data_IF_003659558828
#
_entry.id   IF_003659558828
#
_cell.length_a   1.000
_cell.length_b   1.000
_cell.length_c   1.000
_cell.angle_alpha   90.00
_cell.angle_beta   90.00
_cell.angle_gamma   90.00
#
_symmetry.space_group_name_H-M   'P 1'
#
loop_
_entity.id
_entity.type
_entity.pdbx_description
1 polymer ?
#
# COMPACT_ATOMS: atom_id res chain seq x y z
N UNK A 1 -11.51 8.01 17.03
CA UNK A 1 -11.11 7.18 17.70
C UNK A 1 -12.09 6.39 18.56
N UNK A 2 -13.45 7.32 18.90
CA UNK A 2 -14.80 6.46 19.71
C UNK A 2 -14.99 4.82 18.86
N UNK A 3 -15.22 4.76 17.45
CA UNK A 3 -15.36 3.80 17.17
C UNK A 3 -14.74 2.69 17.27
N UNK A 4 -13.20 2.56 17.76
CA UNK A 4 -12.19 1.51 17.96
C UNK A 4 -12.38 0.51 18.86
N UNK A 5 -13.13 0.86 20.06
CA UNK A 5 -13.32 -0.23 21.22
C UNK A 5 -14.72 -1.10 20.67
N UNK A 6 -15.35 -0.72 19.72
CA UNK A 6 -16.64 -1.39 19.11
C UNK A 6 -16.09 -2.25 18.06
N UNK A 7 -15.23 -2.08 17.18
CA UNK A 7 -14.70 -2.55 16.41
C UNK A 7 -13.74 -3.48 16.84
N UNK A 8 -12.85 -3.13 17.77
CA UNK A 8 -11.93 -4.53 18.33
C UNK A 8 -13.39 -5.29 19.13
N UNK A 9 -13.94 -4.98 19.54
CA UNK A 9 -15.09 -6.12 20.09
C UNK A 9 -15.78 -6.56 19.18
N UNK A 10 -16.37 -6.42 17.65
CA UNK A 10 -16.69 -7.37 16.96
C UNK A 10 -15.34 -7.93 16.21
N UNK A 11 -14.24 -7.52 15.93
CA UNK A 11 -13.37 -8.32 15.13
C UNK A 11 -12.97 -9.89 16.58
N UNK A 12 -13.10 -9.60 17.75
CA UNK A 12 -12.64 -10.28 19.14
C UNK A 12 -14.11 -11.55 18.77
N UNK A 13 -14.93 -11.00 18.27
CA UNK A 13 -16.46 -11.77 18.42
C UNK A 13 -16.41 -12.76 17.40
N UNK A 14 -16.19 -12.27 16.38
CA UNK A 14 -16.57 -12.51 14.81
C UNK A 14 -15.53 -12.83 14.25
N UNK A 15 -14.60 -13.04 14.46
CA UNK A 15 -13.37 -13.37 13.33
C UNK A 15 -12.49 -14.26 14.25
N UNK A 16 -12.25 -15.68 13.96
CA UNK A 16 -11.61 -16.23 15.16
C UNK A 16 -10.27 -16.55 15.48
N UNK A 17 -9.56 -15.86 13.54
CA UNK A 17 -8.46 -15.37 14.13
C UNK A 17 -7.92 -14.23 14.91
N UNK A 18 -8.87 -13.19 15.13
CA UNK A 18 -8.53 -12.02 15.70
C UNK A 18 -8.82 -12.60 17.12
N UNK A 19 -9.78 -13.25 17.46
CA UNK A 19 -9.85 -13.83 18.72
C UNK A 19 -8.72 -14.31 19.28
N UNK A 20 -8.15 -15.24 18.81
CA UNK A 20 -6.74 -15.44 18.97
C UNK A 20 -5.30 -14.99 19.06
N UNK A 21 -5.49 -13.81 17.86
CA UNK A 21 -4.68 -12.49 18.08
C UNK A 21 -4.69 -11.60 19.12
N UNK A 22 -5.96 -11.12 19.58
CA UNK A 22 -5.90 -9.98 20.73
C UNK A 22 -6.63 -10.89 21.90
N UNK A 23 -6.27 -12.16 22.44
CA UNK A 23 -7.06 -13.32 23.47
C UNK A 23 -7.32 -12.35 24.60
N UNK A 24 -6.05 -11.54 25.19
CA UNK A 24 -5.71 -10.45 26.43
C UNK A 24 -5.93 -9.35 26.25
N UNK A 25 -6.69 -8.81 24.87
CA UNK A 25 -7.29 -7.30 25.14
C UNK A 25 -8.48 -7.06 25.54
N UNK A 26 -8.73 -6.12 26.31
CA UNK A 26 -9.64 -5.54 26.44
C UNK A 26 -10.02 -4.69 25.48
N UNK A 27 -11.45 -4.67 24.67
CA UNK A 27 -11.89 -3.81 23.61
C UNK A 27 -11.99 -2.47 24.36
N UNK A 28 -12.52 -1.94 25.31
CA UNK A 28 -12.77 -0.89 25.92
C UNK A 28 -11.61 -0.14 26.24
N UNK A 29 -10.65 -0.61 26.10
CA UNK A 29 -9.41 -0.03 26.76
C UNK A 29 -9.09 0.78 25.47
N UNK A 30 -9.37 -0.16 24.30
CA UNK A 30 -8.36 0.63 22.72
C UNK A 30 -8.99 1.50 22.71
N UNK A 31 -9.06 2.76 23.26
CA UNK A 31 -9.75 4.28 22.44
C UNK A 31 -8.79 5.51 22.14
N UNK A 32 -7.61 4.94 22.16
CA UNK A 32 -6.15 6.31 21.55
C UNK A 32 -5.88 5.41 20.87
N UNK A 33 -4.89 6.25 20.07
CA UNK A 33 -3.68 5.79 18.77
C UNK A 33 -2.38 5.73 19.77
N UNK A 34 -2.14 5.60 20.89
CA UNK A 34 -1.05 5.01 21.90
C UNK A 34 -1.44 3.33 22.25
N UNK A 35 -3.28 3.26 22.57
CA UNK A 35 -3.66 2.11 23.16
C UNK A 35 -3.61 1.05 21.74
N UNK A 36 -4.21 1.50 20.41
CA UNK A 36 -3.65 0.80 19.07
C UNK A 36 -2.75 -0.02 19.04
N UNK A 37 -1.35 1.47 18.98
CA UNK A 37 -0.30 0.89 19.07
C UNK A 37 0.48 -0.09 19.99
N UNK A 38 -0.40 -0.73 20.80
CA UNK A 38 0.31 -1.66 21.60
C UNK A 38 -0.09 -3.23 21.38
N UNK A 39 -1.16 -3.17 20.57
CA UNK A 39 -1.60 -4.37 19.76
C UNK A 39 -1.17 -4.76 18.64
N UNK A 40 -0.51 -6.16 18.89
CA UNK A 40 0.14 -6.95 17.64
C UNK A 40 -0.56 -6.62 16.20
N UNK A 41 1.13 -6.27 15.18
CA UNK A 41 0.44 -6.31 13.94
C UNK A 41 0.26 -7.57 13.72
N UNK A 42 -0.82 -7.59 12.21
CA UNK A 42 -0.84 -8.43 11.62
C UNK A 42 -0.51 -8.03 9.91
N UNK A 43 0.79 -9.38 9.75
CA UNK A 43 1.55 -9.21 8.49
C UNK A 43 0.88 -9.25 7.46
N UNK A 44 0.89 -8.65 6.12
CA UNK A 44 0.50 -9.34 4.94
C UNK A 44 1.40 -10.62 4.67
N UNK A 45 2.89 -10.29 4.76
CA UNK A 45 3.72 -11.74 4.77
C UNK A 45 3.08 -13.19 5.70
N UNK A 46 2.45 -12.83 6.24
CA UNK A 46 2.01 -14.40 7.39
C UNK A 46 0.62 -14.14 7.13
N UNK A 47 -0.43 -13.78 5.66
CA UNK A 47 -1.87 -14.74 5.49
C UNK A 47 -1.69 -15.88 5.26
N UNK A 48 -0.87 -16.26 3.82
CA UNK A 48 -0.24 -17.60 3.89
C UNK A 48 -0.75 -18.69 4.89
N UNK A 49 0.56 -18.23 5.86
CA UNK A 49 0.61 -19.26 6.93
C UNK A 49 -0.90 -18.91 7.81
N UNK A 50 -1.37 -17.98 8.43
CA UNK A 50 -2.53 -17.85 8.85
C UNK A 50 -3.62 -18.65 8.40
N UNK A 51 -4.10 -18.23 7.34
CA UNK A 51 -5.35 -18.96 5.71
C UNK A 51 -4.86 -20.77 6.20
N UNK A 52 -3.78 -20.83 6.35
CA UNK A 52 -3.61 -22.81 6.43
C UNK A 52 -3.98 -23.07 7.55
N UNK A 53 -3.46 -22.00 8.69
CA UNK A 53 -3.49 -22.63 9.88
C UNK A 53 -5.17 -22.81 10.49
N UNK A 54 -5.91 -21.99 9.85
CA UNK A 54 -7.63 -21.64 10.06
C UNK A 54 -8.27 -21.53 8.59
N UNK A 55 -8.64 -22.29 8.02
CA UNK A 55 -8.91 -21.85 6.07
C UNK A 55 -10.58 -21.63 6.41
N UNK A 56 -10.78 -20.95 5.64
CA UNK A 56 -9.92 -20.65 4.53
C UNK A 56 -9.40 -19.06 4.36
N UNK A 57 -9.74 -18.07 5.52
CA UNK A 57 -9.27 -16.80 5.89
C UNK A 57 -8.55 -16.52 6.92
N UNK A 58 -7.86 -17.58 7.23
CA UNK A 58 -7.48 -17.88 8.56
C UNK A 58 -8.21 -16.95 9.96
N UNK A 59 -9.78 -17.01 9.67
CA UNK A 59 -10.29 -16.26 10.97
C UNK A 59 -10.35 -15.19 10.84
N UNK A 60 -9.76 -14.05 9.93
CA UNK A 60 -9.51 -12.63 9.82
C UNK A 60 -10.75 -12.43 9.34
N UNK A 61 -11.52 -13.14 8.82
CA UNK A 61 -13.14 -12.54 8.28
C UNK A 61 -13.98 -12.68 9.45
N UNK A 62 -15.01 -11.61 9.44
CA UNK A 62 -15.98 -11.50 10.53
C UNK A 62 -17.55 -11.91 9.57
N UNK A 63 -17.37 -11.96 8.47
CA UNK A 63 -18.51 -12.25 7.89
C UNK A 63 -18.67 -14.11 7.05
N UNK A 64 -19.17 -14.88 7.46
CA UNK A 64 -18.95 -16.31 7.62
C UNK A 64 -18.65 -16.23 5.71
N UNK A 65 -18.03 -16.75 5.24
CA UNK A 65 -17.27 -17.26 3.73
C UNK A 65 -18.77 -17.41 2.57
N UNK A 66 -19.85 -18.46 2.77
CA UNK A 66 -21.07 -18.43 2.51
C UNK A 66 -22.21 -17.34 2.56
N UNK A 67 -21.68 -16.30 3.26
CA UNK A 67 -22.49 -14.81 3.08
C UNK A 67 -21.41 -13.65 2.73
N UNK A 68 -20.40 -13.77 2.03
CA UNK A 68 -19.50 -12.94 1.26
C UNK A 68 -20.24 -12.85 -0.04
N UNK A 69 -19.79 -11.91 -1.12
CA UNK A 69 -19.65 -11.76 -2.19
C UNK A 69 -19.04 -12.64 -3.26
N UNK A 70 -18.30 -12.39 -2.76
CA UNK A 70 -16.64 -12.84 -3.61
C UNK A 70 -15.43 -13.58 -2.45
N UNK A 71 -14.71 -14.35 -3.26
CA UNK A 71 -13.69 -14.41 -2.91
C UNK A 71 -12.79 -14.55 -4.05
N UNK A 72 -11.15 -13.66 -3.64
CA UNK A 72 -10.29 -13.16 -4.60
C UNK A 72 -9.17 -14.60 -4.33
N UNK A 73 -8.18 -14.60 -5.22
CA UNK A 73 -6.96 -15.41 -5.38
C UNK A 73 -5.85 -15.02 -5.34
N UNK A 74 -4.99 -14.24 -4.62
CA UNK A 74 -3.32 -13.34 -5.41
C UNK A 74 -2.34 -14.49 -4.96
N UNK A 75 -1.43 -14.33 -5.58
CA UNK A 75 -0.07 -14.58 -5.59
C UNK A 75 0.03 -14.73 -4.46
N UNK A 76 0.80 -16.03 -4.06
CA UNK A 76 1.64 -16.42 -2.91
C UNK A 76 0.08 -17.58 -2.31
N UNK A 77 -0.29 -18.05 -2.94
CA UNK A 77 -2.04 -18.32 -2.47
C UNK A 77 -2.54 -17.62 -1.36
N UNK A 78 -2.70 -16.29 -1.66
CA UNK A 78 -3.36 -15.70 -0.48
C UNK A 78 -5.34 -14.98 -1.06
N UNK A 79 -5.65 -15.79 -0.01
CA UNK A 79 -7.30 -15.48 -0.62
C UNK A 79 -7.88 -14.22 -0.03
N UNK A 80 -8.86 -13.53 -0.57
CA UNK A 80 -9.56 -12.15 -0.11
C UNK A 80 -11.02 -12.08 -0.20
N UNK A 81 -11.86 -11.94 1.22
CA UNK A 81 -13.06 -11.44 0.88
C UNK A 81 -13.34 -9.99 -0.06
N UNK A 82 -14.87 -10.46 -0.57
CA UNK A 82 -15.32 -8.86 -0.70
C UNK A 82 -16.75 -9.68 -0.01
N UNK A 83 -17.25 -8.00 0.58
CA UNK A 83 -18.72 -8.30 1.16
C UNK A 83 -19.40 -7.63 0.16
N UNK A 84 -21.12 -7.75 0.46
CA UNK A 84 -21.84 -7.08 -0.42
C UNK A 84 -22.71 -5.72 -0.51
N UNK A 85 -21.32 -5.11 -0.22
CA UNK A 85 -21.70 -2.94 -0.10
C UNK A 85 -21.27 -2.67 -1.43
N UNK A 86 -22.46 -2.04 -2.01
CA UNK A 86 -22.29 -1.10 -3.23
C UNK A 86 -20.66 -0.84 -3.48
N UNK A 87 -20.34 -0.24 -2.58
CA UNK A 87 -19.23 0.71 -2.42
C UNK A 87 -17.45 -0.13 -1.63
N UNK A 88 -17.58 -1.78 -1.25
CA UNK A 88 -17.42 -2.58 -0.34
C UNK A 88 -16.16 -1.80 0.11
N UNK A 89 -15.32 -1.54 -1.16
CA UNK A 89 -13.70 -0.89 -1.22
C UNK A 89 -13.62 -0.04 -1.22
N UNK A 90 -14.38 0.99 -1.15
CA UNK A 90 -14.35 2.62 -0.12
C UNK A 90 -13.54 3.52 -1.84
N UNK A 91 -14.14 2.77 -3.35
CA UNK A 91 -13.13 3.45 -3.94
C UNK A 91 -13.88 4.79 -4.82
N UNK A 92 -15.07 5.04 -4.27
CA UNK A 92 -15.60 5.75 -5.03
C UNK A 92 -15.64 7.53 -4.50
N UNK A 93 -15.38 7.42 -3.58
CA UNK A 93 -14.31 8.89 -3.02
C UNK A 93 -13.57 9.07 -4.03
N UNK A 94 -12.28 8.19 -3.97
CA UNK A 94 -10.98 8.48 -4.17
C UNK A 94 -11.26 9.35 -5.79
N UNK A 95 -12.18 8.27 -6.45
CA UNK A 95 -12.38 8.64 -7.94
C UNK A 95 -13.26 10.11 -7.93
N UNK A 96 -14.29 9.96 -7.41
CA UNK A 96 -14.76 11.42 -7.31
C UNK A 96 -13.73 12.71 -6.91
N UNK A 97 -12.41 12.38 -5.77
CA UNK A 97 -11.91 13.46 -5.93
C UNK A 97 -10.34 13.57 -6.96
N UNK A 98 -10.43 12.52 -7.68
CA UNK A 98 -9.95 12.38 -8.87
C UNK A 98 -10.81 13.17 -10.41
N UNK A 99 -11.65 13.80 -9.86
CA UNK A 99 -12.79 14.60 -11.41
C UNK A 99 -13.41 13.39 -11.88
N UNK A 100 -13.60 12.12 -11.65
CA UNK A 100 -15.14 11.40 -12.30
C UNK A 100 -16.46 11.46 -11.65
N UNK A 101 -17.21 11.78 -12.46
CA UNK A 101 -18.72 12.37 -11.90
C UNK A 101 -19.73 10.94 -12.61
N UNK A 102 -20.73 11.07 -12.38
CA UNK A 102 -22.35 10.12 -13.07
C UNK A 102 -22.18 10.78 -14.12
N UNK A 103 -22.66 9.90 -15.24
CA UNK A 103 -22.56 10.12 -16.61
C UNK A 103 -20.86 9.63 -16.98
N UNK A 104 -19.95 9.36 -16.41
CA UNK A 104 -18.72 9.27 -17.53
C UNK A 104 -18.56 7.79 -17.64
N UNK A 105 -18.31 7.69 -18.83
CA UNK A 105 -17.93 6.14 -19.15
C UNK A 105 -16.63 5.76 -19.55
N UNK A 106 -16.43 4.70 -18.47
CA UNK A 106 -15.25 4.16 -17.65
C UNK A 106 -14.57 2.70 -18.15
N UNK A 107 -13.51 2.68 -18.98
CA UNK A 107 -12.69 1.66 -19.50
C UNK A 107 -12.41 1.21 -18.35
N UNK A 108 -12.47 -0.05 -17.49
CA UNK A 108 -11.71 -0.33 -16.48
C UNK A 108 -10.88 -1.53 -16.82
N UNK A 109 -9.87 -1.23 -16.44
CA UNK A 109 -8.44 -2.23 -17.60
C UNK A 109 -8.32 -2.99 -16.22
N UNK A 110 -8.45 -2.89 -14.82
CA UNK A 110 -7.63 -4.07 -14.18
C UNK A 110 -8.11 -5.62 -14.20
N UNK A 111 -7.36 -6.56 -13.99
CA UNK A 111 -8.11 -7.95 -14.21
C UNK A 111 -9.12 -8.08 -13.34
N UNK A 112 -10.43 -8.84 -13.90
CA UNK A 112 -11.69 -9.54 -13.00
C UNK A 112 -11.43 -11.03 -12.58
N UNK A 113 -10.39 -11.49 -12.95
CA UNK A 113 -9.76 -13.33 -12.67
C UNK A 113 -9.28 -12.62 -11.50
N UNK A 114 -9.03 -13.52 -10.32
CA UNK A 114 -8.34 -14.19 -9.38
C UNK A 114 -8.40 -12.69 -8.79
N UNK A 115 -7.41 -11.72 -8.86
CA UNK A 115 -7.25 -10.40 -7.97
C UNK A 115 -8.66 -9.37 -8.09
N UNK A 116 -8.66 -9.15 -6.70
CA UNK A 116 -9.89 -8.11 -6.74
C UNK A 116 -10.09 -6.53 -7.57
N UNK A 117 -9.08 -6.57 -8.40
CA UNK A 117 -8.98 -4.89 -8.75
C UNK A 117 -9.73 -4.55 -9.58
N UNK A 118 -10.28 -5.27 -10.59
CA UNK A 118 -11.16 -4.73 -11.67
C UNK A 118 -12.66 -4.87 -10.90
N UNK A 119 -13.27 -5.65 -9.94
CA UNK A 119 -14.49 -5.45 -9.05
C UNK A 119 -14.19 -4.69 -8.49
N UNK A 120 -13.12 -4.07 -8.00
CA UNK A 120 -12.52 -3.26 -6.84
C UNK A 120 -12.74 -1.54 -7.04
N UNK A 121 -12.60 -1.00 -8.39
CA UNK A 121 -12.66 0.24 -9.08
C UNK A 121 -13.93 0.03 -9.92
N UNK A 122 -14.23 -0.75 -10.94
CA UNK A 122 -15.57 -0.91 -10.63
C UNK A 122 -17.14 -1.18 -9.55
N UNK A 123 -16.89 -1.38 -8.72
CA UNK A 123 -17.64 -1.00 -7.61
C UNK A 123 -17.77 0.70 -7.44
N UNK A 124 -16.93 0.93 -6.71
CA UNK A 124 -17.11 2.68 -6.67
C UNK A 124 -17.34 3.48 -8.04
N UNK A 125 -16.46 2.91 -9.27
CA UNK A 125 -16.93 3.49 -10.36
C UNK A 125 -18.53 3.36 -10.34
N UNK A 126 -19.36 2.25 -10.27
CA UNK A 126 -20.78 2.02 -10.26
C UNK A 126 -21.75 2.78 -9.32
N UNK A 127 -20.58 2.88 -8.01
CA UNK A 127 -21.54 3.67 -6.80
C UNK A 127 -21.35 5.37 -7.40
N UNK A 128 -20.84 5.53 -7.77
CA UNK A 128 -20.71 6.81 -8.32
C UNK A 128 -21.53 7.17 -9.29
N UNK A 129 -22.07 6.44 -10.21
CA UNK A 129 -22.75 6.76 -10.94
C UNK A 129 -22.36 6.55 -12.49
N UNK A 130 -20.84 6.27 -12.76
CA UNK A 130 -20.35 5.95 -13.61
C UNK A 130 -20.86 4.53 -14.24
N UNK A 131 -20.68 4.19 -16.01
CA UNK A 131 -21.07 3.45 -17.10
C UNK A 131 -19.82 2.82 -16.94
N UNK A 132 -19.61 1.78 -16.28
CA UNK A 132 -17.85 0.72 -16.64
C UNK A 132 -18.21 -0.07 -17.51
N UNK A 133 -17.24 0.14 -18.58
CA UNK A 133 -16.86 -0.16 -19.48
C UNK A 133 -15.49 -1.55 -19.12
N UNK A 134 -16.10 -2.74 -18.07
CA UNK A 134 -14.98 -3.79 -17.96
C UNK A 134 -14.32 -4.35 -19.24
N UNK A 135 -13.22 -3.49 -19.71
CA UNK A 135 -12.57 -4.51 -20.52
C UNK A 135 -11.29 -4.71 -20.31
N UNK A 136 -10.93 -5.27 -19.07
CA UNK A 136 -10.35 -5.93 -17.89
C UNK A 136 -8.33 -5.68 -18.81
N UNK A 137 -7.68 -6.61 -18.89
CA UNK A 137 -6.40 -6.55 -19.42
C UNK A 137 -6.20 -6.91 -20.90
N UNK A 138 -5.22 -6.56 -21.72
CA UNK A 138 -4.67 -6.92 -22.91
C UNK A 138 -5.73 -6.64 -23.81
N UNK A 139 -5.49 -7.16 -25.14
CA UNK A 139 -6.52 -6.79 -26.26
C UNK A 139 -6.60 -5.12 -26.86
N UNK A 140 -5.29 -4.49 -27.14
CA UNK A 140 -5.18 -3.55 -27.16
C UNK A 140 -5.55 -2.69 -28.61
N UNK A 141 -5.55 -3.18 -29.15
CA UNK A 141 -6.13 -3.18 -30.34
C UNK A 141 -7.95 -3.27 -30.53
N UNK A 142 -8.73 -3.89 -29.81
CA UNK A 142 -10.24 -3.81 -29.65
C UNK A 142 -10.59 -2.49 -27.79
N UNK A 143 -9.11 -2.33 -27.50
CA UNK A 143 -9.92 -1.76 -26.21
C UNK A 143 -9.84 -0.12 -26.99
N UNK A 144 -8.73 0.23 -28.01
CA UNK A 144 -9.26 1.36 -28.20
C UNK A 144 -9.78 1.78 -29.98
N UNK A 145 -10.42 0.30 -29.61
CA UNK A 145 -11.69 0.98 -31.09
C UNK A 145 -12.81 1.08 -30.50
N UNK A 146 -12.93 0.35 -28.88
CA UNK A 146 -13.75 0.29 -27.71
C UNK A 146 -13.94 1.88 -27.40
N UNK A 147 -12.44 2.52 -26.81
CA UNK A 147 -12.65 3.65 -26.32
C UNK A 147 -13.62 4.66 -27.16
N UNK A 148 -12.89 4.64 -28.99
CA UNK A 148 -13.29 5.18 -29.57
C UNK A 148 -14.97 5.84 -29.95
N UNK A 149 -15.73 4.01 -30.47
CA UNK A 149 -16.90 3.88 -30.39
C UNK A 149 -17.54 3.81 -29.45
N UNK A 150 -17.18 3.53 -28.42
CA UNK A 150 -18.46 4.03 -27.12
C UNK A 150 -18.58 5.55 -26.18
N UNK A 151 -17.25 6.23 -27.17
CA UNK A 151 -17.12 7.33 -26.60
C UNK A 151 -16.59 7.24 -25.27
N UNK A 152 -15.50 6.35 -24.82
CA UNK A 152 -15.14 6.60 -23.10
C UNK A 152 -14.39 7.42 -22.67
N UNK A 153 -14.51 8.40 -21.84
CA UNK A 153 -14.05 9.49 -21.64
C UNK A 153 -13.11 9.71 -20.34
N UNK A 154 -13.04 8.60 -19.43
CA UNK A 154 -12.26 7.96 -18.15
C UNK A 154 -11.50 6.44 -18.57
N UNK A 155 -10.31 6.81 -17.51
CA UNK A 155 -9.97 4.98 -17.50
C UNK A 155 -9.23 4.34 -16.29
N UNK A 156 -9.40 3.49 -15.40
CA UNK A 156 -9.02 2.93 -14.39
C UNK A 156 -8.69 1.57 -15.15
N UNK A 157 -7.05 1.55 -14.50
CA UNK A 157 -5.92 0.62 -14.66
C UNK A 157 -4.47 1.14 -13.88
N UNK A 158 -3.41 0.40 -15.19
CA UNK A 158 -2.13 0.38 -14.97
C UNK A 158 -1.33 1.76 -15.13
N UNK A 159 -0.55 2.41 -15.23
CA UNK A 159 0.42 3.40 -15.99
C UNK A 159 1.02 2.74 -16.88
N UNK A 160 1.13 1.61 -16.65
CA UNK A 160 2.16 1.22 -18.34
C UNK A 160 1.02 0.65 -18.92
N UNK A 161 -0.30 0.37 -18.47
CA UNK A 161 -0.91 -0.08 -19.69
C UNK A 161 -1.77 0.89 -20.22
N UNK A 162 -2.06 1.84 -20.00
CA UNK A 162 -2.62 3.20 -20.15
C UNK A 162 -1.63 3.40 -21.22
N UNK A 163 -0.27 3.84 -20.97
CA UNK A 163 0.96 3.63 -22.57
C UNK A 163 0.78 3.17 -23.26
N UNK A 164 -0.18 2.17 -23.17
CA UNK A 164 0.39 0.89 -24.17
C UNK A 164 -0.69 1.27 -25.08
N UNK A 165 -2.18 1.68 -24.54
CA UNK A 165 -3.21 1.41 -25.27
C UNK A 165 -3.02 3.26 -26.14
N UNK A 166 -2.56 4.29 -25.25
CA UNK A 166 -2.07 5.53 -26.17
C UNK A 166 -1.01 5.12 -27.11
N UNK A 167 -0.23 4.32 -26.80
CA UNK A 167 1.11 3.82 -28.13
C UNK A 167 -0.10 3.45 -29.37
N UNK A 168 -0.86 2.04 -29.28
CA UNK A 168 -1.97 1.57 -30.14
C UNK A 168 -2.69 2.33 -30.57
N UNK A 169 -3.35 3.34 -30.11
CA UNK A 169 -3.96 4.42 -30.65
C UNK A 169 -3.61 5.62 -31.52
N UNK A 170 -2.22 5.50 -31.71
CA UNK A 170 -0.86 6.25 -32.06
C UNK A 170 -0.77 5.63 -33.81
N UNK A 171 -0.76 4.27 -33.51
CA UNK A 171 0.03 3.27 -34.90
C UNK A 171 -0.77 2.81 -35.34
N UNK A 172 -2.56 2.78 -34.73
CA UNK A 172 -3.71 2.35 -35.54
C UNK A 172 -3.90 3.81 -35.88
N UNK A 173 -3.32 5.39 -35.55
CA UNK A 173 -4.35 6.71 -36.10
C UNK A 173 -5.47 6.78 -35.94
N UNK A 174 -5.95 6.03 -34.67
CA UNK A 174 -7.17 6.56 -34.12
C UNK A 174 -7.51 7.72 -33.23
N UNK A 175 -7.86 8.75 -33.23
CA UNK A 175 -8.06 9.30 -32.24
C UNK A 175 -8.81 9.03 -31.04
N UNK A 176 -8.32 9.20 -29.94
CA UNK A 176 -9.14 8.91 -28.84
C UNK A 176 -8.60 10.37 -27.89
N UNK A 177 -8.56 11.63 -28.07
CA UNK A 177 -9.06 12.89 -27.21
C UNK A 177 -10.28 12.71 -26.81
N UNK A 178 -11.46 11.94 -27.03
CA UNK A 178 -12.87 11.79 -25.81
C UNK A 178 -12.23 11.49 -24.33
N UNK A 179 -10.70 10.85 -24.15
CA UNK A 179 -10.08 9.94 -22.86
C UNK A 179 -9.68 11.31 -22.44
N UNK A 180 -10.57 11.90 -21.43
CA UNK A 180 -10.25 13.00 -20.52
C UNK A 180 -9.46 13.00 -19.50
N UNK A 181 -9.74 11.60 -18.64
CA UNK A 181 -9.08 11.60 -17.42
C UNK A 181 -9.13 10.08 -17.19
N UNK A 182 -7.82 10.08 -16.16
CA UNK A 182 -7.54 8.22 -16.29
C UNK A 182 -7.13 8.81 -14.42
N UNK A 183 -7.38 7.84 -13.71
CA UNK A 183 -7.13 7.35 -12.22
C UNK A 183 -6.45 5.85 -12.43
N UNK A 184 -4.74 5.98 -11.64
CA UNK A 184 -3.87 4.82 -12.30
C UNK A 184 -3.45 4.21 -10.66
N UNK A 185 -3.24 3.22 -10.54
CA UNK A 185 -2.58 2.18 -9.34
C UNK A 185 -1.78 1.10 -9.83
N UNK A 186 -1.67 0.57 -8.60
CA UNK A 186 -1.39 -0.57 -8.48
C UNK A 186 0.57 -0.87 -8.91
N UNK A 187 1.19 0.21 -9.96
CA UNK A 187 2.05 0.71 -9.82
C UNK A 187 2.88 2.44 -9.62
N UNK A 188 3.81 2.11 -9.59
CA UNK A 188 4.40 4.15 -9.57
C UNK A 188 3.95 4.83 -10.64
N UNK A 189 3.60 5.66 -10.72
CA UNK A 189 3.35 6.20 -12.17
C UNK A 189 4.59 7.33 -12.08
N UNK A 190 5.63 7.33 -13.03
CA UNK A 190 6.49 8.08 -13.63
C UNK A 190 6.52 9.33 -14.01
N UNK A 191 6.79 10.38 -13.30
CA UNK A 191 6.88 11.93 -13.25
C UNK A 191 6.76 12.26 -15.12
N UNK A 192 7.53 11.26 -15.82
CA UNK A 192 7.80 11.73 -17.35
C UNK A 192 6.44 11.22 -17.77
N UNK A 193 6.04 9.88 -17.64
CA UNK A 193 5.06 9.38 -18.04
C UNK A 193 3.85 10.18 -17.71
N UNK A 194 3.61 11.12 -16.65
CA UNK A 194 2.33 11.79 -16.31
C UNK A 194 2.81 13.14 -17.11
N UNK A 195 3.53 13.86 -17.72
CA UNK A 195 3.82 14.91 -17.86
C UNK A 195 3.20 14.58 -19.63
N UNK A 196 3.76 13.51 -19.89
CA UNK A 196 3.56 13.15 -21.65
C UNK A 196 1.88 12.95 -21.32
N UNK A 197 1.24 12.13 -20.73
CA UNK A 197 -0.32 11.75 -20.41
C UNK A 197 -0.96 12.96 -20.42
N UNK A 198 -0.20 13.81 -19.88
CA UNK A 198 -0.81 15.43 -19.59
C UNK A 198 -1.08 16.30 -20.86
N UNK A 199 0.31 16.04 -21.49
CA UNK A 199 0.08 16.77 -22.78
C UNK A 199 -0.69 16.68 -23.62
N UNK A 200 -1.42 15.39 -23.58
CA UNK A 200 -2.44 14.70 -24.65
C UNK A 200 -3.97 15.51 -24.03
N UNK A 201 -3.73 16.24 -23.07
CA UNK A 201 -5.38 16.64 -22.63
C UNK A 201 -5.85 15.65 -21.36
N UNK A 202 -5.07 14.59 -20.81
CA UNK A 202 -5.71 13.81 -20.07
C UNK A 202 -5.02 14.37 -18.50
N UNK A 203 -5.97 14.35 -17.23
CA UNK A 203 -5.95 14.35 -16.38
C UNK A 203 -5.60 13.25 -15.34
N UNK A 204 -4.67 13.22 -14.54
CA UNK A 204 -3.96 12.17 -14.19
C UNK A 204 -3.83 12.17 -12.84
N UNK A 205 -4.98 11.18 -11.95
CA UNK A 205 -4.80 10.87 -10.59
C UNK A 205 -3.85 9.38 -10.31
N UNK A 206 -3.50 8.84 -8.70
CA UNK A 206 -2.83 7.67 -8.52
C UNK A 206 -4.01 7.35 -7.18
N UNK A 207 -3.76 6.35 -7.29
CA UNK A 207 -4.51 5.45 -5.84
C UNK A 207 -3.64 4.53 -5.21
N UNK A 208 -3.52 4.33 -4.20
CA UNK A 208 -3.13 3.56 -3.21
C UNK A 208 -3.61 2.85 -2.76
N UNK A 209 -3.93 1.32 -3.33
CA UNK A 209 -4.96 0.41 -2.83
C UNK A 209 -4.35 -0.87 -2.21
N UNK A 210 -4.79 -2.19 -1.91
CA UNK A 210 -3.99 -3.23 -1.60
C UNK A 210 -5.64 -4.72 -1.80
N UNK A 211 -5.60 -5.51 -2.07
CA UNK A 211 -6.05 -6.80 -2.10
C UNK A 211 -6.93 -6.60 -0.75
N UNK A 212 -6.40 -6.49 0.21
CA UNK A 212 -7.01 -6.43 1.69
C UNK A 212 -7.91 -5.23 2.12
N UNK A 213 -6.94 -4.62 1.59
CA UNK A 213 -7.75 -3.34 2.47
C UNK A 213 -8.90 -2.48 1.45
N UNK A 214 -8.69 -2.55 0.46
CA UNK A 214 -9.41 -2.04 -1.02
C UNK A 214 -8.49 -0.52 -0.70
N UNK A 215 -8.70 0.77 -1.41
CA UNK A 215 -8.28 2.41 -1.53
C UNK A 215 -8.21 2.52 0.15
N UNK A 216 -6.64 2.49 0.06
CA UNK A 216 -5.67 2.95 1.35
C UNK A 216 -5.94 4.73 1.23
N UNK A 217 -5.51 5.18 0.22
CA UNK A 217 -5.06 6.48 -0.40
C UNK A 217 -5.62 6.91 -1.39
N UNK A 218 -5.42 8.21 -1.88
CA UNK A 218 -5.56 9.23 -3.01
C UNK A 218 -5.60 9.65 -3.83
N UNK A 219 -4.46 10.15 -4.80
CA UNK A 219 -4.43 11.56 -5.27
C UNK A 219 -5.83 12.51 -5.03
N UNK A 220 -5.69 13.57 -5.53
CA UNK A 220 -7.08 14.53 -5.47
C UNK A 220 -6.61 15.78 -6.19
N UNK A 221 -7.92 16.75 -7.48
CA UNK A 221 -7.51 17.59 -7.68
C UNK A 221 -7.82 18.59 -6.90
N UNK A 222 -7.15 19.74 -7.15
CA UNK A 222 -7.14 21.39 -6.98
C UNK A 222 -8.38 21.91 -7.43
N UNK A 223 -8.99 23.30 -7.04
CA UNK A 223 -10.48 23.33 -7.67
C UNK A 223 -9.96 24.40 -9.14
N UNK A 224 -8.55 24.62 -8.95
CA UNK A 224 -8.19 24.97 -10.86
C UNK A 224 -7.82 23.45 -11.62
N UNK A 225 -7.76 22.35 -10.57
CA UNK A 225 -7.89 20.93 -11.89
C UNK A 225 -6.55 20.84 -11.50
N UNK A 226 -5.50 21.40 -11.03
CA UNK A 226 -4.17 20.95 -10.46
C UNK A 226 -4.46 19.81 -9.75
N UNK A 227 -3.17 18.67 -9.55
CA UNK A 227 -2.96 18.08 -8.80
C UNK A 227 -2.64 18.60 -7.45
N UNK A 228 -3.20 17.79 -6.28
CA UNK A 228 -2.64 18.35 -4.40
C UNK A 228 -1.54 17.06 -4.61
N UNK A 229 -0.59 17.92 -4.13
CA UNK A 229 0.35 16.94 -3.40
C UNK A 229 0.02 15.78 -2.44
N UNK A 230 0.48 14.68 -2.75
CA UNK A 230 0.35 13.70 -2.08
C UNK A 230 -0.80 13.09 -2.30
N UNK A 231 -0.30 11.69 -1.13
CA UNK A 231 -2.06 11.13 -1.38
C UNK A 231 -2.95 10.82 0.14
N UNK A 232 -4.27 11.44 0.19
CA UNK A 232 -5.01 11.66 1.04
C UNK A 232 -5.69 10.13 1.36
N UNK A 233 -5.24 10.27 2.66
CA UNK A 233 -5.88 8.88 3.25
C UNK A 233 -7.12 8.44 3.07
N UNK A 234 -7.82 7.59 2.98
CA UNK A 234 -9.22 7.12 3.13
C UNK A 234 -9.89 7.48 3.99
N UNK A 235 -11.26 7.64 4.31
CA UNK A 235 -12.01 8.51 5.94
C UNK A 235 -12.27 7.53 6.63
N UNK A 236 -12.69 6.25 6.39
CA UNK A 236 -12.66 4.88 7.13
C UNK A 236 -11.31 4.24 7.59
N UNK A 237 -10.21 4.39 7.36
CA UNK A 237 -8.73 4.41 8.04
C UNK A 237 -8.76 4.79 9.24
N UNK A 238 -7.39 3.90 9.79
CA UNK A 238 -6.44 4.80 10.79
C UNK A 238 -5.22 4.35 10.17
N UNK A 239 -4.66 5.44 9.72
CA UNK A 239 -3.09 5.36 9.55
C UNK A 239 -2.28 5.31 10.50
N UNK A 240 -1.13 3.98 10.49
CA UNK A 240 0.14 4.25 11.49
C UNK A 240 1.19 4.14 10.42
N UNK A 241 2.27 4.95 10.49
CA UNK A 241 3.50 4.70 9.69
C UNK A 241 4.58 3.77 10.94
N UNK A 242 4.55 2.53 10.79
CA UNK A 242 5.96 1.93 11.71
C UNK A 242 6.93 1.49 11.19
N UNK A 243 7.93 1.81 12.02
CA UNK A 243 9.35 0.94 11.77
C UNK A 243 9.30 -0.24 11.48
N UNK A 244 10.23 -0.54 9.89
CA UNK A 244 9.83 -1.72 9.25
C UNK A 244 10.44 -2.84 10.23
N UNK A 245 9.62 -4.26 9.94
CA UNK A 245 9.65 -5.25 10.66
C UNK A 245 9.33 -5.30 12.22
N UNK A 246 9.03 -4.00 12.80
CA UNK A 246 8.74 -3.76 14.31
C UNK A 246 6.99 -3.56 14.35
N UNK A 247 6.25 -3.05 15.35
CA UNK A 247 4.93 -2.22 15.43
C UNK A 247 5.04 -1.14 16.04
N UNK A 248 6.23 -0.72 16.59
CA UNK A 248 6.80 0.66 16.89
C UNK A 248 6.45 2.14 15.99
N UNK A 249 5.56 2.83 16.23
CA UNK A 249 5.51 3.83 15.35
C UNK A 249 6.63 5.07 15.17
N UNK A 250 6.82 5.87 14.25
CA UNK A 250 7.63 6.47 14.09
C UNK A 250 7.08 8.13 13.70
N UNK A 251 7.87 9.13 14.74
CA UNK A 251 7.71 10.40 14.34
C UNK A 251 7.21 10.98 12.76
N UNK A 252 6.19 11.50 12.88
CA UNK A 252 5.75 12.01 11.95
C UNK A 252 6.59 12.57 10.92
N UNK A 253 6.53 12.48 9.45
CA UNK A 253 7.56 12.53 8.43
C UNK A 253 8.72 11.86 8.21
N UNK A 254 8.66 11.00 9.43
CA UNK A 254 9.96 9.82 8.60
C UNK A 254 9.54 8.49 8.23
N UNK A 255 9.61 8.06 7.16
CA UNK A 255 9.65 6.68 6.30
C UNK A 255 9.53 5.92 7.66
N UNK A 256 8.11 4.91 7.22
CA UNK A 256 8.37 3.27 7.64
C UNK A 256 7.24 2.91 6.50
N UNK A 257 7.04 1.56 7.43
CA UNK A 257 6.21 0.60 6.69
C UNK A 257 4.60 1.07 7.29
N UNK A 258 3.67 1.34 6.10
CA UNK A 258 2.26 1.79 6.23
C UNK A 258 1.74 0.58 7.30
N UNK A 259 0.91 1.14 8.06
CA UNK A 259 -0.14 -0.11 8.92
C UNK A 259 -1.16 0.59 8.75
N UNK A 260 -2.65 -0.31 8.34
CA UNK A 260 -3.55 0.46 8.28
C UNK A 260 -4.53 -0.84 9.46
N UNK A 261 -5.46 0.00 10.14
CA UNK A 261 -6.91 -0.23 10.66
C UNK A 261 -8.05 -0.09 9.57
N UNK A 262 -8.60 -1.03 9.47
CA UNK A 262 -10.14 -0.74 8.49
C UNK A 262 -11.25 -0.89 9.81
N UNK A 263 -12.32 0.12 9.70
CA UNK A 263 -13.44 -0.07 10.29
C UNK A 263 -14.45 -1.03 8.80
N UNK A 264 -14.31 -1.75 8.22
CA UNK A 264 -14.92 -2.98 7.58
C UNK A 264 -15.24 -4.29 8.23
N UNK A 265 -16.76 -4.33 8.64
CA UNK A 265 -17.34 -4.89 8.92
C UNK A 265 -17.11 -6.58 8.80
N UNK A 266 -17.11 -7.10 7.90
CA UNK A 266 -16.85 -8.19 6.79
C UNK A 266 -15.65 -8.56 7.23
N UNK A 267 -14.34 -8.16 7.35
CA UNK A 267 -13.27 -8.35 7.37
C UNK A 267 -12.50 -7.23 7.80
N UNK A 268 -12.41 -7.20 9.24
CA UNK A 268 -12.10 -5.89 10.18
C UNK A 268 -10.40 -6.33 11.05
N UNK A 269 -9.64 -5.98 9.47
CA UNK A 269 -8.16 -5.86 9.76
C UNK A 269 -7.66 -4.57 9.78
N UNK A 270 -7.17 -5.15 11.84
CA UNK A 270 -6.24 -4.16 12.99
C UNK A 270 -5.03 -4.41 12.64
N UNK A 271 -4.67 -3.05 12.78
CA UNK A 271 -3.02 -3.15 12.47
C UNK A 271 -2.55 -4.39 10.99
N UNK A 272 -3.03 -3.46 10.04
CA UNK A 272 -2.76 -4.27 8.90
C UNK A 272 -1.41 -3.73 8.33
N UNK A 273 -0.43 -4.11 8.46
CA UNK A 273 0.86 -4.12 7.86
C UNK A 273 1.26 -4.43 6.30
N UNK A 274 1.52 -3.56 5.81
CA UNK A 274 0.86 -3.64 3.74
C UNK A 274 2.26 -4.05 3.47
N UNK A 275 3.55 -3.96 4.07
CA UNK A 275 4.70 -4.32 3.73
C UNK A 275 5.23 -2.65 2.09
N UNK A 276 4.06 -1.93 2.62
CA UNK A 276 4.90 -1.08 1.32
C UNK A 276 5.21 0.55 2.32
N UNK A 277 6.15 1.62 2.08
CA UNK A 277 6.75 2.76 2.48
C UNK A 277 6.29 3.41 1.81
N UNK A 278 6.23 4.46 3.23
CA UNK A 278 5.61 5.70 2.93
C UNK A 278 5.94 6.73 4.53
N UNK A 279 5.75 8.04 3.83
CA UNK A 279 5.87 8.75 5.33
C UNK A 279 4.72 10.15 5.08
N UNK A 280 3.89 10.49 6.22
CA UNK A 280 2.74 11.27 6.63
C UNK A 280 3.33 12.69 5.80
N UNK A 281 2.74 13.16 5.55
CA UNK A 281 3.01 14.97 4.46
C UNK A 281 2.66 15.83 5.85
N UNK A 282 3.00 16.56 6.18
CA UNK A 282 2.87 17.66 7.44
C UNK A 282 1.68 18.60 6.70
N UNK A 283 0.65 19.14 7.43
CA UNK A 283 0.37 20.53 7.44
C UNK A 283 -1.22 19.95 6.30
N UNK A 284 -2.35 21.35 6.35
CA UNK A 284 -3.56 21.14 5.84
C UNK A 284 -2.99 20.90 4.15
N UNK A 285 -4.00 19.65 3.66
CA UNK A 285 -4.22 19.62 2.25
C UNK A 285 -4.88 21.05 1.67
N UNK A 286 -3.72 21.80 0.61
CA UNK A 286 -4.33 22.53 -0.22
C UNK A 286 -5.84 22.40 -0.75
N UNK A 287 -6.06 21.02 -1.50
CA UNK A 287 -7.58 21.02 -1.63
C UNK A 287 -8.93 20.92 -0.54
N UNK A 288 -8.49 21.49 0.49
CA UNK A 288 -9.19 21.58 1.37
C UNK A 288 -10.00 20.60 2.20
N UNK A 289 -9.31 19.13 1.86
CA UNK A 289 -9.68 17.77 2.61
C UNK A 289 -8.70 17.78 3.83
N UNK A 290 -9.20 17.48 5.35
CA UNK A 290 -8.81 17.21 6.08
C UNK A 290 -7.87 16.10 6.86
N UNK A 291 -8.18 15.02 5.87
CA UNK A 291 -7.61 13.93 6.13
C UNK A 291 -6.27 14.20 6.76
N UNK A 292 -6.06 12.77 6.59
CA UNK A 292 -3.71 13.03 6.72
C UNK A 292 -3.71 12.75 4.92
N UNK A 293 -2.11 13.10 5.07
CA UNK A 293 -1.78 12.86 3.60
C UNK A 293 -0.13 11.91 3.93
N UNK A 294 -0.71 11.31 3.01
CA UNK A 294 1.33 10.55 2.79
C UNK A 294 2.00 10.77 1.26
N UNK A 295 3.23 10.35 1.83
CA UNK A 295 3.72 11.16 0.06
C UNK A 295 3.37 9.86 -0.90
N UNK A 296 3.12 8.91 -0.61
CA UNK A 296 2.72 7.77 -1.74
C UNK A 296 3.59 6.89 -1.16
N UNK A 297 3.54 5.59 -2.15
CA UNK A 297 4.88 4.96 -2.15
C UNK A 297 5.83 5.14 -2.34
N UNK A 298 7.14 4.70 -1.39
CA UNK A 298 8.47 5.22 -1.42
C UNK A 298 9.84 3.50 -1.22
N UNK A 299 8.90 2.34 -1.39
CA UNK A 299 9.21 1.26 -1.16
C UNK A 299 8.47 0.06 -0.92
N UNK A 300 9.05 -0.81 -0.45
CA UNK A 300 8.85 -1.90 0.39
C UNK A 300 9.42 -2.67 1.35
N UNK A 301 8.75 -2.77 2.74
CA UNK A 301 9.21 -2.45 4.07
C UNK A 301 9.78 -4.29 4.06
N UNK A 302 8.97 -5.13 2.99
CA UNK A 302 9.33 -6.52 3.31
C UNK A 302 10.89 -6.68 1.91
N UNK A 303 11.19 -5.88 1.44
CA UNK A 303 12.35 -6.14 0.71
C UNK A 303 13.59 -6.80 1.16
N UNK A 304 13.17 -8.03 1.12
CA UNK A 304 14.63 -9.02 1.38
C UNK A 304 15.91 -8.96 0.62
N UNK A 305 17.10 -8.80 0.94
CA UNK A 305 17.78 -8.52 0.06
C UNK A 305 18.46 -9.90 -0.18
N UNK A 306 19.08 -10.63 -1.00
CA UNK A 306 19.68 -11.60 -1.58
C UNK A 306 21.27 -11.12 -1.18
N UNK A 307 21.80 -12.02 -0.11
CA UNK A 307 23.26 -11.97 -0.32
C UNK A 307 24.14 -13.47 0.07
N UNK A 308 24.85 -13.50 -0.66
CA UNK A 308 25.33 -15.31 -0.68
C UNK A 308 23.99 -16.02 -0.67
N UNK A 309 23.46 -15.96 -1.00
CA UNK A 309 22.46 -16.97 -1.07
C UNK A 309 21.78 -16.90 0.05
N UNK A 310 21.72 -16.08 1.14
CA UNK A 310 20.61 -15.97 2.26
C UNK A 310 20.51 -14.72 2.08
N UNK A 311 19.00 -14.45 2.46
CA UNK A 311 18.01 -13.41 2.62
C UNK A 311 18.37 -12.42 3.89
N UNK A 312 18.85 -11.29 3.50
CA UNK A 312 18.38 -10.00 4.98
C UNK A 312 17.44 -9.74 4.75
N UNK A 313 16.42 -9.69 6.20
CA UNK A 313 15.31 -9.31 6.57
C UNK A 313 15.43 -7.60 7.13
N UNK A 314 14.82 -6.42 6.55
CA UNK A 314 14.42 -5.16 7.49
C UNK A 314 14.28 -5.99 9.45
N UNK A 315 13.73 -6.79 9.50
CA UNK A 315 13.40 -6.93 10.55
C UNK A 315 14.88 -8.01 11.86
N UNK A 316 15.83 -8.47 10.61
CA UNK A 316 17.02 -8.67 10.77
C UNK A 316 17.99 -7.64 11.05
N UNK A 317 17.54 -6.60 10.17
CA UNK A 317 18.50 -5.35 10.79
C UNK A 317 17.75 -4.22 11.50
N UNK A 318 16.89 -4.51 11.95
CA UNK A 318 16.21 -4.17 13.53
C UNK A 318 16.53 -4.44 14.42
N UNK A 319 16.40 -5.69 14.39
CA UNK A 319 17.60 -6.13 15.40
C UNK A 319 18.38 -6.03 15.99
N UNK A 320 19.67 -6.61 14.87
CA UNK A 320 20.81 -5.79 14.98
C UNK A 320 20.73 -4.30 15.53
N UNK A 321 20.50 -2.97 15.05
CA UNK A 321 20.13 -1.52 15.32
C UNK A 321 19.80 -1.74 17.40
N UNK A 322 18.48 -2.65 17.64
CA UNK A 322 18.18 -2.67 18.73
C UNK A 322 19.04 -2.97 19.75
N UNK A 323 20.29 -3.88 19.37
CA UNK A 323 21.30 -4.16 20.43
C UNK A 323 22.33 -3.05 20.85
N UNK A 324 22.50 -2.08 19.89
CA UNK A 324 23.28 -0.81 19.78
C UNK A 324 22.93 1.01 20.08
N UNK A 325 22.22 0.94 21.09
CA UNK A 325 21.30 2.60 21.37
C UNK A 325 22.49 3.42 20.99
N UNK A 326 23.42 3.32 20.42
CA UNK A 326 24.09 4.30 20.11
C UNK A 326 23.56 4.43 18.12
N UNK A 327 23.20 3.37 17.75
CA UNK A 327 22.74 3.87 16.34
C UNK A 327 21.66 4.33 16.46
N UNK A 328 21.27 5.25 15.58
CA UNK A 328 20.39 5.78 15.08
C UNK A 328 19.06 5.86 13.93
N UNK A 329 19.84 5.75 13.13
CA UNK A 329 20.13 5.13 11.68
C UNK A 329 20.54 4.24 10.78
N UNK A 330 19.92 3.35 10.71
CA UNK A 330 20.77 2.03 9.97
C UNK A 330 20.52 1.98 8.38
N UNK A 331 21.60 1.71 7.27
CA UNK A 331 20.92 1.27 6.23
C UNK A 331 21.97 0.27 5.46
N UNK A 332 21.11 -0.68 5.47
CA UNK A 332 21.58 -1.96 4.69
C UNK A 332 22.42 -1.58 2.97
N UNK A 333 23.46 -1.72 2.92
CA UNK A 333 23.87 -1.69 1.31
C UNK A 333 24.02 -2.82 1.00
N UNK A 334 23.78 -3.41 -0.08
CA UNK A 334 24.70 -4.87 -0.53
C UNK A 334 24.85 -4.25 -1.93
N UNK A 335 26.18 -4.41 -2.95
CA UNK A 335 26.62 -3.90 -4.26
C UNK A 335 27.48 -5.44 -4.34
N UNK A 336 27.31 -5.56 -5.79
CA UNK A 336 28.91 -6.38 -6.28
C UNK A 336 27.64 -7.44 -7.09
N UNK A 337 28.31 -8.36 -7.73
CA UNK A 337 28.06 -9.85 -7.93
C UNK A 337 27.54 -10.64 -7.44
N UNK A 338 26.39 -11.64 -7.83
CA UNK A 338 25.82 -12.16 -7.19
C UNK A 338 26.45 -13.27 -6.63
N UNK A 339 26.81 -13.14 -5.48
CA UNK A 339 27.72 -14.62 -4.90
C UNK A 339 28.91 -13.74 -4.61
N UNK A 340 29.27 -12.86 -4.41
CA UNK A 340 30.39 -11.96 -3.94
C UNK A 340 29.70 -10.53 -3.80
N UNK A 341 28.94 -10.74 -3.62
CA UNK A 341 27.44 -9.87 -2.80
C UNK A 341 29.30 -9.05 -1.58
N UNK A 342 29.25 -7.66 -1.54
CA UNK A 342 29.52 -6.80 -0.29
C UNK A 342 28.41 -6.42 0.47
N UNK A 343 28.43 -6.51 1.74
CA UNK A 343 27.47 -6.35 2.58
C UNK A 343 27.90 -5.62 3.78
N UNK A 344 27.31 -4.08 3.64
CA UNK A 344 27.93 -2.81 4.48
C UNK A 344 26.25 -2.32 5.39
N UNK A 345 26.29 -2.64 6.67
CA UNK A 345 25.90 -1.55 7.04
C UNK A 345 25.73 -0.09 7.54
N UNK A 346 25.31 0.22 7.14
CA UNK A 346 25.80 1.80 7.63
C UNK A 346 25.08 2.47 8.29
N UNK A 347 25.77 3.02 9.44
CA UNK A 347 25.03 3.04 10.88
C UNK A 347 25.62 4.79 11.07
N UNK A 348 24.16 5.76 11.53
CA UNK A 348 24.28 6.87 11.75
C UNK A 348 24.15 6.98 13.19
N UNK A 349 25.77 7.19 13.64
CA UNK A 349 26.00 7.57 15.57
C UNK A 349 26.34 8.91 15.78
N UNK A 350 25.76 9.33 16.99
CA UNK A 350 26.37 10.43 17.67
C UNK A 350 27.44 10.78 18.06
N UNK A 351 28.17 9.40 18.65
CA UNK A 351 29.41 8.89 19.80
C UNK A 351 29.69 7.58 18.74
N UNK A 352 31.09 7.44 18.78
CA UNK A 352 31.53 6.47 18.41
C UNK A 352 33.05 6.22 19.27
N UNK A 353 32.25 5.04 20.25
CA UNK A 353 33.31 4.58 21.19
C UNK A 353 34.09 3.65 20.45
N UNK A 354 34.99 3.49 20.82
CA UNK A 354 35.78 2.34 20.53
C UNK A 354 35.80 1.27 20.69
N UNK A 355 35.63 0.16 19.45
CA UNK A 355 35.31 -0.83 19.32
C UNK A 355 33.20 -1.18 18.93
N UNK A 356 32.62 0.05 18.80
CA UNK A 356 31.38 -0.24 18.37
C UNK A 356 31.01 -0.94 17.36
N UNK A 357 31.76 -0.25 15.75
CA UNK A 357 31.61 -1.16 14.68
C UNK A 357 32.05 -3.23 14.72
N UNK A 358 32.94 -2.87 15.87
CA UNK A 358 33.52 -4.27 15.85
C UNK A 358 32.04 -5.53 16.44
N UNK A 359 31.66 -4.47 17.63
CA UNK A 359 30.38 -5.26 18.52
C UNK A 359 29.19 -5.26 17.12
N UNK A 360 29.09 -4.05 16.26
CA UNK A 360 27.73 -4.10 15.13
C UNK A 360 27.77 -5.26 14.58
N UNK A 361 29.54 -5.30 13.94
CA UNK A 361 29.23 -6.43 12.81
C UNK A 361 29.44 -7.76 13.71
N UNK A 362 29.63 -7.67 14.61
CA UNK A 362 29.50 -9.53 15.77
C UNK A 362 28.12 -9.59 16.18
N UNK A 363 27.53 -8.46 15.75
CA UNK A 363 25.23 -8.31 16.16
C UNK A 363 24.96 -8.93 14.62
N UNK A 364 25.72 -8.26 13.44
CA UNK A 364 25.19 -8.54 12.33
C UNK A 364 25.53 -9.91 11.92
N UNK A 365 26.35 -10.88 11.82
CA UNK A 365 26.77 -11.93 12.57
C UNK A 365 25.77 -13.23 12.61
N UNK A 366 25.62 -12.90 14.26
CA UNK A 366 25.14 -13.60 15.11
C UNK A 366 23.48 -13.09 14.78
N UNK A 367 22.80 -12.22 14.18
CA UNK A 367 21.45 -11.69 13.68
C UNK A 367 20.84 -12.66 12.26
N UNK A 368 21.98 -11.99 11.09
CA UNK A 368 22.09 -12.56 9.81
C UNK A 368 22.79 -14.07 9.94
N UNK A 369 23.62 -14.39 10.51
CA UNK A 369 24.72 -15.50 9.75
C UNK A 369 25.62 -15.44 9.06
N UNK A 370 25.80 -14.00 8.13
CA UNK A 370 26.36 -13.86 7.10
C UNK A 370 27.50 -13.03 7.88
N UNK A 371 28.39 -12.83 7.16
CA UNK A 371 30.02 -11.50 7.50
C UNK A 371 29.51 -10.36 6.38
N UNK A 372 29.28 -9.10 7.64
CA UNK A 372 28.98 -7.75 6.55
C UNK A 372 30.06 -7.01 7.71
N UNK A 373 30.21 -5.86 6.70
CA UNK A 373 31.12 -4.90 6.99
C UNK A 373 29.88 -3.04 7.80
N UNK A 374 30.66 -2.88 8.27
CA UNK A 374 30.06 -1.05 9.34
C UNK A 374 30.67 -0.34 8.71
N UNK A 375 29.87 0.77 8.52
CA UNK A 375 30.16 2.08 8.06
C UNK A 375 29.64 3.15 8.93
N UNK A 376 30.55 3.72 9.82
CA UNK A 376 29.81 4.52 10.60
C UNK A 376 29.73 6.44 10.25
N UNK A 377 28.29 6.42 10.07
CA UNK A 377 27.98 7.84 9.53
C UNK A 377 27.97 8.93 10.12
N UNK A 378 28.11 10.13 10.13
CA UNK A 378 27.72 11.45 10.77
C UNK A 378 25.74 11.47 10.55
N UNK A 379 25.18 11.75 11.35
CA UNK A 379 23.92 12.12 11.79
C UNK A 379 23.08 12.66 10.95
N UNK A 380 22.01 12.29 10.08
CA UNK A 380 21.54 12.59 8.88
C UNK A 380 22.12 12.85 7.56
N UNK A 381 22.96 11.78 7.61
CA UNK A 381 24.18 11.52 6.49
C UNK A 381 23.67 10.34 5.41
N UNK A 382 22.26 9.35 5.81
CA UNK A 382 21.65 8.89 5.43
C UNK A 382 20.19 9.09 4.88
N UNK A 383 19.91 8.81 3.93
CA UNK A 383 18.22 9.33 3.32
C UNK A 383 17.44 8.48 4.04
N UNK A 384 16.26 8.69 4.28
CA UNK A 384 15.13 8.69 5.04
C UNK A 384 14.27 8.12 3.67
N UNK A 385 14.45 7.12 3.39
CA UNK A 385 13.71 6.55 2.40
C UNK A 385 13.20 4.74 3.07
N UNK A 386 13.33 4.45 4.00
CA UNK A 386 12.73 3.58 4.95
C UNK A 386 13.69 2.31 5.17
#
# INVERSE_FOLDING_TARGET
MAALPRHIAHAKRHAPGFARILKDVRPEKINSREALARLPVTRKSDLASLQKELPPLGGLNATPVEKLAKLFVSPGPIYEPEGRGADWWRTARGLFAGGFRAGDRVANTFAYHFTPAGSMLESGAAALGCTVVPTGVGQTEMQVAAIRGLGINAFLGTPSFLKLIVEKADEMKIDISCLEKAQVGAEFLPPILRNNLQQRGMRLTQCYASADLGLIAYESLMPDGTLNEGMILEEALILEIVRPGTGDPVPAGEVGEVVITTFNRDYPLIRFATGDLSAVLPGASPCGRTNVRIKGWMGRADQSTKVRAMFVTPAQVSEVTRRHPEVLRARLVVEGEAGNDRMTLKCETRDRPAGLAEAIVASIRDVTKLRGEVELVPPGSLPNDG
#
